data_IF_218531355322
#
_entry.id   IF_218531355322
#
_cell.length_a   1.000
_cell.length_b   1.000
_cell.length_c   1.000
_cell.angle_alpha   90.00
_cell.angle_beta   90.00
_cell.angle_gamma   90.00
#
_symmetry.space_group_name_H-M   'P 1'
#
loop_
_entity.id
_entity.type
_entity.pdbx_description
1 polymer ?
#
# COMPACT_ATOMS: atom_id res chain seq x y z
N UNK A 1 40.44 31.31 -60.82
CA UNK A 1 40.73 31.32 -59.66
C UNK A 1 39.83 31.66 -58.54
N UNK A 2 38.51 31.10 -58.15
CA UNK A 2 37.55 31.97 -57.62
C UNK A 2 36.39 30.40 -57.62
N UNK A 3 36.08 30.46 -56.20
CA UNK A 3 35.22 29.04 -55.62
C UNK A 3 33.85 29.51 -55.81
N UNK A 4 32.98 29.07 -56.11
CA UNK A 4 31.46 29.56 -55.98
C UNK A 4 30.93 27.97 -55.48
N UNK A 5 31.33 26.68 -55.52
CA UNK A 5 30.76 25.78 -55.65
C UNK A 5 30.25 25.28 -53.99
N UNK A 6 30.62 25.68 -53.02
CA UNK A 6 30.03 25.37 -51.51
C UNK A 6 28.95 26.00 -51.21
N UNK A 7 28.46 26.85 -51.60
CA UNK A 7 26.94 27.46 -50.56
C UNK A 7 26.08 26.71 -51.04
N UNK A 8 25.47 26.16 -52.14
CA UNK A 8 24.55 25.62 -52.85
C UNK A 8 24.12 24.08 -52.21
N UNK A 9 25.46 23.58 -51.16
CA UNK A 9 25.22 22.42 -50.64
C UNK A 9 24.85 22.41 -49.18
N UNK A 10 25.02 23.67 -48.81
CA UNK A 10 24.71 24.33 -47.09
C UNK A 10 22.81 24.46 -46.91
N UNK A 11 22.82 25.11 -47.68
CA UNK A 11 21.06 25.25 -47.71
C UNK A 11 20.12 24.42 -47.78
N UNK A 12 21.09 23.06 -48.57
CA UNK A 12 19.72 21.84 -48.24
C UNK A 12 19.56 20.76 -47.40
N UNK A 13 20.32 20.93 -46.79
CA UNK A 13 20.74 20.33 -45.90
C UNK A 13 19.92 20.71 -43.82
N UNK A 14 19.41 22.19 -44.14
CA UNK A 14 18.83 23.13 -43.28
C UNK A 14 17.20 22.94 -43.19
N UNK A 15 16.57 22.12 -44.59
CA UNK A 15 15.37 22.67 -44.47
C UNK A 15 14.46 21.12 -43.91
N UNK A 16 15.04 20.01 -43.36
CA UNK A 16 14.50 18.76 -42.66
C UNK A 16 14.88 18.45 -41.68
N UNK A 17 15.17 18.64 -40.62
CA UNK A 17 15.08 18.12 -39.03
C UNK A 17 14.05 19.00 -38.46
N UNK A 18 12.72 17.80 -38.67
CA UNK A 18 12.07 17.96 -37.64
C UNK A 18 11.45 19.39 -36.05
N UNK A 19 10.28 19.60 -36.65
CA UNK A 19 9.44 20.18 -35.76
C UNK A 19 8.95 19.56 -34.28
N UNK A 20 9.53 18.12 -33.72
CA UNK A 20 9.81 17.60 -32.94
C UNK A 20 10.15 18.54 -31.50
N UNK A 21 10.37 19.97 -32.12
CA UNK A 21 10.33 20.60 -30.50
C UNK A 21 9.36 21.85 -30.86
N UNK A 22 8.34 21.41 -29.64
CA UNK A 22 7.05 22.57 -29.24
C UNK A 22 5.91 21.90 -28.99
N UNK A 23 6.05 20.72 -28.20
CA UNK A 23 4.98 20.50 -27.33
C UNK A 23 5.49 20.50 -25.89
N UNK A 24 6.15 20.86 -25.58
CA UNK A 24 6.32 21.17 -24.18
C UNK A 24 5.77 22.06 -23.71
N UNK A 25 3.93 21.92 -23.29
CA UNK A 25 3.78 22.82 -22.12
C UNK A 25 4.25 23.39 -20.93
N UNK A 26 4.40 24.40 -20.55
CA UNK A 26 5.16 24.77 -19.51
C UNK A 26 5.34 24.00 -18.27
N UNK A 27 5.94 23.74 -17.56
CA UNK A 27 5.99 23.01 -16.71
C UNK A 27 5.36 23.48 -16.00
N UNK A 28 3.94 23.10 -15.27
CA UNK A 28 3.30 23.89 -14.28
C UNK A 28 4.20 23.95 -13.00
N UNK A 29 4.11 25.15 -12.33
CA UNK A 29 5.05 25.42 -11.34
C UNK A 29 5.18 24.21 -10.24
N UNK A 30 5.76 23.39 -10.37
CA UNK A 30 6.56 22.43 -9.79
C UNK A 30 6.60 22.65 -8.31
N UNK A 31 5.76 22.42 -7.01
CA UNK A 31 5.97 22.20 -5.92
C UNK A 31 7.46 22.11 -5.80
N UNK A 32 8.11 22.44 -4.64
CA UNK A 32 9.59 22.71 -4.31
C UNK A 32 9.90 21.02 -3.79
N UNK A 33 9.06 20.28 -3.52
CA UNK A 33 9.16 18.46 -3.49
C UNK A 33 9.65 18.25 -4.52
N UNK A 34 8.79 18.28 -5.46
CA UNK A 34 8.57 17.76 -7.05
C UNK A 34 10.25 17.52 -7.42
N UNK A 35 10.62 18.74 -7.70
CA UNK A 35 12.17 18.77 -8.84
C UNK A 35 13.29 17.81 -6.81
N UNK A 36 12.51 18.02 -6.49
CA UNK A 36 13.81 17.27 -5.29
C UNK A 36 13.96 15.82 -5.45
N UNK A 37 12.42 15.21 -5.61
CA UNK A 37 12.20 13.67 -5.95
C UNK A 37 12.77 13.15 -7.19
N UNK A 38 12.36 13.79 -7.83
CA UNK A 38 12.77 13.65 -9.40
C UNK A 38 13.91 13.45 -9.34
N UNK A 39 15.14 14.07 -9.25
CA UNK A 39 16.34 14.31 -9.03
C UNK A 39 17.33 13.73 -7.84
N UNK A 40 16.34 12.62 -7.03
CA UNK A 40 16.73 11.57 -6.15
C UNK A 40 16.21 10.41 -7.10
N UNK A 41 15.00 10.18 -7.73
CA UNK A 41 14.82 9.19 -8.80
C UNK A 41 16.06 8.82 -10.26
N UNK A 42 16.43 10.21 -10.61
CA UNK A 42 17.43 10.39 -11.37
C UNK A 42 18.65 10.03 -11.38
N UNK A 43 18.89 10.19 -9.54
CA UNK A 43 20.49 10.05 -9.24
C UNK A 43 20.46 8.53 -9.18
N UNK A 44 19.06 7.64 -9.15
CA UNK A 44 18.56 6.36 -8.67
C UNK A 44 18.97 5.07 -10.32
N UNK A 45 19.14 6.24 -11.09
CA UNK A 45 18.71 5.93 -12.21
C UNK A 45 17.22 5.51 -12.86
N UNK A 46 16.22 5.77 -12.21
CA UNK A 46 14.91 5.90 -12.38
C UNK A 46 14.40 7.03 -13.22
N UNK A 47 13.99 6.88 -14.28
CA UNK A 47 13.22 8.01 -15.09
C UNK A 47 11.45 8.31 -14.50
N UNK A 48 11.30 9.06 -13.90
CA UNK A 48 9.99 9.53 -13.42
C UNK A 48 9.04 9.41 -14.54
N UNK A 49 8.37 8.40 -14.97
CA UNK A 49 7.49 8.18 -16.09
C UNK A 49 6.03 8.73 -15.69
N UNK A 50 5.84 8.47 -14.38
CA UNK A 50 3.95 8.82 -13.94
C UNK A 50 4.28 10.40 -13.26
N UNK A 51 2.94 11.07 -14.13
CA UNK A 51 2.57 12.05 -13.80
C UNK A 51 2.00 12.07 -12.32
N UNK A 52 2.62 12.91 -11.35
CA UNK A 52 1.88 12.77 -10.00
C UNK A 52 0.64 13.51 -9.95
N UNK A 53 -0.44 12.85 -10.36
CA UNK A 53 -1.76 13.32 -10.48
C UNK A 53 -2.77 13.52 -9.31
N UNK A 54 -1.94 12.81 -8.16
CA UNK A 54 -2.70 12.68 -6.62
C UNK A 54 -2.39 13.10 -5.33
N UNK A 55 -3.52 13.90 -5.28
CA UNK A 55 -3.41 14.68 -3.84
C UNK A 55 -2.85 14.23 -2.49
N UNK A 56 -1.64 14.53 -1.91
CA UNK A 56 -1.46 13.91 -0.41
C UNK A 56 -2.54 13.27 0.13
N UNK A 57 -3.65 14.52 0.56
CA UNK A 57 -5.11 14.32 1.23
C UNK A 57 -6.16 12.68 0.87
N UNK A 58 -5.85 12.74 -0.71
CA UNK A 58 -6.77 11.91 -1.37
C UNK A 58 -5.77 10.39 -1.27
N UNK A 59 -4.79 10.56 -0.96
CA UNK A 59 -3.81 9.29 -0.61
C UNK A 59 -4.00 9.02 1.02
N UNK A 60 -4.18 9.58 1.86
CA UNK A 60 -4.02 9.62 3.19
C UNK A 60 -5.68 8.95 3.47
N UNK A 61 -6.95 9.28 2.32
CA UNK A 61 -8.06 9.02 3.04
C UNK A 61 -7.90 7.38 2.36
N UNK A 62 -7.11 6.99 1.24
CA UNK A 62 -7.56 5.97 0.78
C UNK A 62 -6.57 5.03 1.80
N UNK A 63 -5.70 5.44 2.18
CA UNK A 63 -5.21 5.00 3.48
C UNK A 63 -5.65 4.36 4.64
N UNK A 64 -6.22 5.57 5.17
CA UNK A 64 -7.54 5.46 6.03
C UNK A 64 -8.37 4.24 5.78
N UNK A 65 -9.20 4.23 4.84
CA UNK A 65 -10.30 2.90 4.81
C UNK A 65 -9.80 1.75 4.24
N UNK A 66 -8.60 1.92 3.46
CA UNK A 66 -8.03 0.41 3.56
C UNK A 66 -7.89 -0.17 5.29
N UNK A 67 -7.16 0.68 6.07
CA UNK A 67 -6.70 0.59 7.19
C UNK A 67 -8.07 0.02 7.98
N UNK A 68 -9.03 0.18 7.86
CA UNK A 68 -10.60 -0.48 8.40
C UNK A 68 -10.70 -0.48 9.54
N UNK A 69 -10.29 0.85 10.64
CA UNK A 69 -10.11 0.55 11.80
C UNK A 69 -11.43 0.52 12.38
N UNK A 70 -12.57 1.10 12.51
CA UNK A 70 -13.61 0.46 12.97
C UNK A 70 -13.79 -0.95 13.49
N UNK A 71 -13.75 -2.14 11.47
CA UNK A 71 -13.66 -2.94 11.83
C UNK A 71 -12.93 -3.88 13.07
N UNK A 72 -11.71 -3.53 12.82
CA UNK A 72 -10.44 -4.09 13.85
C UNK A 72 -10.97 -3.96 14.95
N UNK A 73 -11.63 -2.41 15.15
CA UNK A 73 -11.88 -1.94 16.68
C UNK A 73 -12.77 -2.68 17.37
N UNK A 74 -14.24 -2.87 16.41
CA UNK A 74 -15.43 -3.86 16.98
C UNK A 74 -15.15 -4.91 17.01
N UNK A 75 -14.27 -5.73 16.52
CA UNK A 75 -14.04 -7.19 16.29
C UNK A 75 -13.06 -7.48 17.46
N UNK A 76 -12.39 -6.47 17.99
CA UNK A 76 -11.22 -7.02 19.34
C UNK A 76 -11.79 -5.87 20.39
N UNK A 77 -12.70 -5.33 20.48
CA UNK A 77 -12.99 -4.50 21.60
C UNK A 77 -13.42 -5.83 22.92
N UNK A 78 -13.92 -6.91 22.28
CA UNK A 78 -14.35 -7.51 23.17
C UNK A 78 -12.90 -8.64 24.44
N UNK A 79 -12.22 -8.60 23.48
CA UNK A 79 -11.30 -9.19 24.33
C UNK A 79 -10.08 -8.52 25.63
N UNK A 80 -10.03 -7.32 25.48
CA UNK A 80 -9.30 -6.39 26.49
C UNK A 80 -10.56 -6.21 27.62
N UNK A 81 -11.64 -6.50 27.04
CA UNK A 81 -12.88 -5.71 28.50
C UNK A 81 -12.59 -7.11 29.43
N UNK A 82 -12.21 -8.30 28.39
CA UNK A 82 -12.51 -9.33 29.45
C UNK A 82 -11.10 -9.90 30.38
N UNK A 83 -10.40 -9.31 29.22
CA UNK A 83 -8.76 -9.53 30.12
C UNK A 83 -8.30 -8.41 30.88
N UNK A 84 -8.13 -7.56 30.75
CA UNK A 84 -7.49 -6.06 31.44
C UNK A 84 -8.26 -4.76 31.86
N UNK A 85 -9.90 -5.07 31.50
CA UNK A 85 -11.33 -3.96 32.20
C UNK A 85 -10.73 -2.96 31.06
N UNK A 86 -11.35 -1.63 31.77
CA UNK A 86 -11.77 -0.45 31.03
C UNK A 86 -9.90 0.10 30.77
N UNK A 87 -8.97 0.11 32.40
CA UNK A 87 -8.13 0.60 32.13
C UNK A 87 -6.72 0.24 31.07
N UNK A 88 -7.38 -0.78 30.95
CA UNK A 88 -6.11 -1.31 29.69
C UNK A 88 -6.48 -1.13 28.24
N UNK A 89 -7.70 -0.93 28.46
CA UNK A 89 -8.44 -0.27 26.58
C UNK A 89 -8.08 0.79 26.55
N UNK A 90 -7.42 1.93 26.99
CA UNK A 90 -7.63 3.34 27.38
C UNK A 90 -6.24 3.32 27.16
N UNK A 91 -5.05 2.36 28.19
CA UNK A 91 -3.68 2.94 28.64
C UNK A 91 -2.85 2.03 27.63
N UNK A 92 -3.44 0.98 27.39
CA UNK A 92 -3.33 0.17 26.07
C UNK A 92 -3.19 0.52 25.16
N UNK A 93 -4.25 1.18 24.72
CA UNK A 93 -4.65 2.26 23.03
C UNK A 93 -3.71 3.15 23.00
N UNK A 94 -3.36 3.44 24.06
CA UNK A 94 -2.34 5.06 24.11
C UNK A 94 -1.03 4.93 23.92
N UNK A 95 -0.90 3.58 24.27
CA UNK A 95 0.91 3.32 24.22
C UNK A 95 0.70 2.65 23.47
N UNK A 96 -0.03 1.55 22.13
CA UNK A 96 0.39 1.32 20.99
C UNK A 96 0.10 2.24 19.95
N UNK A 97 -0.59 3.28 19.93
CA UNK A 97 -0.17 4.54 19.08
C UNK A 97 0.52 5.18 19.20
N UNK A 98 1.25 5.32 20.47
CA UNK A 98 2.60 6.19 20.42
C UNK A 98 3.78 5.29 20.10
N UNK A 99 3.70 3.66 19.88
CA UNK A 99 4.50 3.19 19.68
C UNK A 99 4.68 3.03 17.88
N UNK A 100 3.57 2.88 17.61
CA UNK A 100 3.16 3.19 16.38
C UNK A 100 3.87 4.28 15.17
N UNK A 101 3.16 5.51 15.95
CA UNK A 101 3.28 6.57 15.34
C UNK A 101 5.02 6.95 15.22
N UNK A 102 5.74 6.57 16.57
CA UNK A 102 7.55 5.87 16.28
C UNK A 102 7.86 5.49 15.10
N UNK A 103 7.38 4.24 14.71
CA UNK A 103 7.72 3.25 13.59
C UNK A 103 6.88 4.29 12.79
N UNK A 104 5.86 4.81 12.13
CA UNK A 104 5.39 5.19 11.37
C UNK A 104 7.04 6.75 11.38
N UNK A 105 6.93 7.21 11.81
CA UNK A 105 8.05 8.48 11.97
C UNK A 105 9.18 7.67 11.38
N UNK A 106 9.65 6.69 11.71
CA UNK A 106 11.14 6.24 11.13
C UNK A 106 10.90 5.34 9.44
N UNK A 107 9.98 5.11 9.80
CA UNK A 107 9.22 4.79 8.31
C UNK A 107 9.31 5.79 6.97
N UNK A 108 9.12 7.08 7.56
CA UNK A 108 8.45 8.16 7.10
C UNK A 108 9.99 8.41 6.32
N UNK A 109 11.02 8.51 7.39
CA UNK A 109 12.50 9.35 6.97
C UNK A 109 13.20 8.40 5.85
N UNK A 110 13.21 6.52 5.99
CA UNK A 110 13.71 5.96 5.30
C UNK A 110 12.96 6.32 3.91
N UNK A 111 11.78 6.44 3.61
CA UNK A 111 10.57 6.33 2.45
C UNK A 111 11.24 7.88 2.09
N UNK A 112 11.67 9.05 2.80
CA UNK A 112 11.68 10.15 1.86
C UNK A 112 13.38 10.07 1.41
N UNK A 113 14.00 9.09 1.92
CA UNK A 113 15.72 9.48 0.98
C UNK A 113 15.75 8.19 0.04
N UNK A 114 14.80 7.38 0.14
CA UNK A 114 14.42 6.03 -1.08
C UNK A 114 12.82 6.24 -1.75
N UNK A 115 12.22 7.45 -2.24
CA UNK A 115 11.27 7.68 -3.05
C UNK A 115 11.31 6.37 -4.48
N UNK A 116 11.60 5.56 -4.36
CA UNK A 116 11.62 4.54 -4.96
C UNK A 116 10.08 3.54 -4.66
N UNK A 117 9.88 3.25 -6.79
CA UNK A 117 8.56 2.37 -6.44
C UNK A 117 8.49 1.24 -6.25
N UNK A 118 9.80 0.80 -5.44
CA UNK A 118 10.01 -0.84 -4.99
C UNK A 118 9.76 -1.18 -3.19
N UNK A 119 8.55 -0.17 -3.25
CA UNK A 119 7.81 -0.47 -1.61
C UNK A 119 8.90 -1.23 -0.38
N UNK A 120 8.30 -1.34 0.51
CA UNK A 120 8.98 -1.82 1.94
C UNK A 120 10.22 -3.08 1.82
N UNK A 121 9.65 -3.82 0.87
CA UNK A 121 11.29 -5.08 0.11
C UNK A 121 12.61 -3.99 -0.35
N UNK A 122 12.50 -2.93 -1.25
CA UNK A 122 13.45 -2.29 -1.40
C UNK A 122 14.14 -1.31 -0.26
N UNK A 123 13.45 -1.13 0.19
CA UNK A 123 13.69 -0.08 1.51
C UNK A 123 14.33 -1.25 1.99
N UNK A 124 14.20 -2.17 2.24
CA UNK A 124 14.73 -3.29 3.38
C UNK A 124 15.99 -3.95 2.52
N UNK A 125 16.01 -4.07 1.11
CA UNK A 125 17.04 -4.70 0.54
C UNK A 125 18.20 -3.28 0.54
N UNK A 126 17.78 -1.83 0.72
CA UNK A 126 19.01 -0.81 1.12
C UNK A 126 19.91 -0.69 2.37
N UNK A 127 18.74 -1.00 3.33
CA UNK A 127 19.28 -1.19 4.78
C UNK A 127 19.91 -2.21 5.32
N UNK A 128 20.10 -3.33 4.19
CA UNK A 128 21.02 -4.62 4.74
C UNK A 128 22.15 -4.56 4.19
N UNK A 129 22.97 -4.88 5.01
CA UNK A 129 24.42 -5.34 4.90
C UNK A 129 24.82 -6.00 3.85
N UNK A 130 25.85 -5.49 3.03
CA UNK A 130 25.89 -6.15 1.76
C UNK A 130 26.58 -7.88 1.13
N UNK A 131 26.19 -8.58 2.51
CA UNK A 131 26.81 -9.61 2.69
C UNK A 131 25.55 -10.84 3.46
N UNK A 132 24.07 -9.58 3.02
CA UNK A 132 22.92 -10.79 3.93
C UNK A 132 21.70 -9.97 2.87
N UNK A 133 22.48 -8.92 2.16
CA UNK A 133 21.26 -7.96 1.79
C UNK A 133 20.22 -9.06 0.59
N UNK A 134 20.77 -10.16 0.15
CA UNK A 134 19.63 -11.07 -0.80
C UNK A 134 18.83 -12.22 0.14
N UNK A 135 19.10 -12.06 0.95
CA UNK A 135 18.24 -13.13 2.06
C UNK A 135 17.21 -12.08 2.95
N UNK A 136 18.12 -11.27 3.64
CA UNK A 136 16.94 -10.42 3.79
C UNK A 136 15.73 -9.59 3.16
N UNK A 137 16.00 -9.36 2.18
CA UNK A 137 15.09 -8.60 0.74
C UNK A 137 13.82 -10.60 1.13
N UNK A 138 15.08 -11.43 0.08
CA UNK A 138 13.94 -12.66 0.38
C UNK A 138 12.73 -12.82 1.43
N UNK A 139 13.57 -12.84 2.79
CA UNK A 139 12.62 -13.27 4.15
C UNK A 139 11.97 -12.04 4.23
N UNK A 140 11.78 -10.61 3.79
CA UNK A 140 11.21 -9.71 3.98
C UNK A 140 10.04 -9.85 3.20
N UNK A 141 10.21 -10.06 1.41
CA UNK A 141 9.56 -10.25 0.89
C UNK A 141 8.09 -11.18 1.12
N UNK A 142 8.91 -12.49 1.48
CA UNK A 142 8.29 -13.83 1.96
C UNK A 142 7.20 -13.23 3.16
N UNK A 143 7.99 -12.80 4.37
CA UNK A 143 7.09 -12.22 5.16
C UNK A 143 6.08 -11.37 4.90
N UNK A 144 6.37 -10.40 3.79
CA UNK A 144 5.31 -9.47 3.44
C UNK A 144 4.20 -10.68 2.81
N UNK A 145 4.23 -11.62 1.69
CA UNK A 145 3.66 -12.22 1.31
C UNK A 145 2.44 -13.21 2.24
N UNK A 146 3.16 -13.40 3.03
CA UNK A 146 2.36 -14.44 4.16
C UNK A 146 1.57 -13.50 4.90
N UNK A 147 1.98 -12.51 5.50
CA UNK A 147 1.39 -11.30 6.04
C UNK A 147 -0.25 -10.67 5.50
N UNK A 148 0.12 -10.17 4.28
CA UNK A 148 -0.77 -10.12 3.12
C UNK A 148 -2.02 -11.48 3.04
N UNK A 149 -1.28 -12.69 3.14
CA UNK A 149 -2.47 -13.82 2.96
C UNK A 149 -2.71 -14.13 4.36
N UNK A 150 -2.06 -14.04 5.53
CA UNK A 150 -2.85 -14.03 6.96
C UNK A 150 -3.80 -12.95 7.26
N UNK A 151 -3.84 -11.60 6.80
CA UNK A 151 -4.51 -10.76 6.70
C UNK A 151 -6.31 -10.75 5.86
N UNK A 152 -6.21 -11.18 4.79
CA UNK A 152 -7.34 -11.65 3.79
C UNK A 152 -8.06 -12.71 4.84
N UNK A 153 -7.27 -13.95 5.41
CA UNK A 153 -8.06 -14.92 6.17
C UNK A 153 -8.38 -14.40 7.23
N UNK A 154 -7.78 -13.77 7.79
CA UNK A 154 -7.85 -13.15 8.84
C UNK A 154 -9.29 -12.28 8.83
N UNK A 155 -9.47 -11.78 8.12
CA UNK A 155 -10.67 -10.78 7.45
C UNK A 155 -11.94 -11.89 7.30
N UNK A 156 -11.80 -12.38 6.37
CA UNK A 156 -12.73 -13.27 5.87
C UNK A 156 -13.04 -14.21 7.16
N UNK A 157 -12.64 -14.97 7.99
CA UNK A 157 -12.91 -15.44 9.32
C UNK A 157 -13.75 -14.89 9.75
N UNK A 158 -13.08 -13.51 10.22
CA UNK A 158 -13.83 -12.54 11.11
C UNK A 158 -15.26 -12.35 10.53
N UNK A 159 -15.52 -12.29 9.15
CA UNK A 159 -16.61 -12.22 8.61
C UNK A 159 -17.62 -12.99 8.60
N UNK A 160 -17.34 -14.04 8.12
CA UNK A 160 -17.96 -15.51 8.29
C UNK A 160 -18.32 -15.95 9.67
N UNK A 161 -17.76 -15.35 10.98
CA UNK A 161 -18.14 -15.39 12.49
C UNK A 161 -19.82 -14.09 12.36
N UNK A 162 -19.09 -13.02 12.15
CA UNK A 162 -19.82 -12.14 11.81
C UNK A 162 -21.35 -12.88 10.96
N UNK A 163 -21.55 -13.21 9.90
CA UNK A 163 -22.46 -13.47 8.88
C UNK A 163 -23.18 -15.13 10.21
N UNK A 164 -22.62 -15.68 10.69
CA UNK A 164 -23.36 -16.55 11.82
C UNK A 164 -23.86 -15.79 12.48
N UNK A 165 -23.09 -15.00 13.28
CA UNK A 165 -23.84 -14.11 14.36
C UNK A 165 -25.09 -13.29 13.81
N UNK A 166 -25.12 -12.94 13.01
CA UNK A 166 -26.27 -12.56 12.41
C UNK A 166 -27.36 -13.31 11.92
N UNK A 167 -27.06 -14.44 11.75
CA UNK A 167 -28.19 -15.46 11.16
C UNK A 167 -28.89 -16.02 12.67
N UNK A 168 -27.65 -16.07 13.57
CA UNK A 168 -27.70 -16.46 14.77
C UNK A 168 -29.07 -15.58 15.94
N UNK A 169 -29.46 -14.52 15.26
CA UNK A 169 -29.95 -13.33 15.73
C UNK A 169 -31.28 -13.69 14.98
N UNK A 170 -31.52 -14.26 14.16
CA UNK A 170 -33.06 -14.92 13.65
C UNK A 170 -33.60 -16.22 14.20
N UNK A 171 -33.74 -16.42 15.58
CA UNK A 171 -33.84 -17.72 16.51
C UNK A 171 -35.26 -17.78 15.71
N UNK A 172 -35.07 -19.48 15.92
CA UNK A 172 -36.45 -20.09 15.19
C UNK A 172 -36.99 -20.44 16.99
N UNK A 173 -36.72 -20.78 17.65
CA UNK A 173 -37.25 -20.89 19.24
C UNK A 173 -35.91 -20.28 20.31
N UNK A 174 -36.78 -19.98 21.69
CA UNK A 174 -35.81 -19.55 22.46
C UNK A 174 -34.91 -20.31 23.18
N UNK A 175 -33.25 -19.72 23.17
CA UNK A 175 -32.52 -20.43 22.95
C UNK A 175 -31.77 -21.70 22.27
N UNK A 176 -32.11 -21.46 21.03
CA UNK A 176 -31.62 -22.57 20.17
C UNK A 176 -31.59 -22.26 18.66
N UNK A 177 -30.44 -21.44 18.33
CA UNK A 177 -30.39 -20.57 17.18
C UNK A 177 -30.41 -21.66 16.37
N UNK A 178 -30.28 -21.08 15.03
CA UNK A 178 -31.23 -21.60 13.39
C UNK A 178 -29.96 -22.91 13.05
N UNK A 179 -28.47 -22.65 13.54
CA UNK A 179 -27.56 -22.97 13.34
C UNK A 179 -26.75 -23.70 14.54
N UNK A 180 -26.88 -24.61 15.02
CA UNK A 180 -25.66 -24.92 16.15
C UNK A 180 -24.46 -24.27 16.36
N UNK A 181 -23.71 -23.73 15.37
CA UNK A 181 -22.57 -22.85 15.26
C UNK A 181 -21.43 -23.75 15.39
N UNK A 182 -21.38 -25.06 15.08
CA UNK A 182 -20.66 -26.40 14.77
C UNK A 182 -19.23 -25.92 13.97
N UNK A 183 -17.85 -26.34 14.55
CA UNK A 183 -16.89 -25.82 13.63
C UNK A 183 -16.87 -25.93 12.34
N UNK A 184 -17.17 -27.10 11.91
CA UNK A 184 -17.65 -27.38 10.62
C UNK A 184 -18.54 -26.40 9.66
N UNK A 185 -19.70 -26.04 9.98
CA UNK A 185 -20.40 -24.75 9.42
C UNK A 185 -19.74 -23.32 9.14
N UNK A 186 -19.30 -22.86 10.10
CA UNK A 186 -18.43 -21.77 10.37
C UNK A 186 -17.32 -22.16 9.46
N UNK A 187 -16.25 -23.16 8.97
CA UNK A 187 -15.33 -23.64 8.17
C UNK A 187 -16.06 -23.26 6.68
N UNK A 188 -17.57 -24.36 6.25
CA UNK A 188 -17.72 -24.08 5.07
C UNK A 188 -18.34 -23.02 4.48
N UNK A 189 -19.00 -22.20 5.52
CA UNK A 189 -18.97 -20.84 5.13
C UNK A 189 -17.96 -19.52 5.11
N UNK A 190 -16.99 -20.20 5.90
CA UNK A 190 -15.44 -19.38 5.22
C UNK A 190 -15.28 -19.92 4.18
N UNK A 191 -15.07 -20.89 3.57
CA UNK A 191 -14.69 -21.35 2.15
C UNK A 191 -15.48 -20.99 1.53
N UNK A 192 -16.76 -20.98 1.35
CA UNK A 192 -17.82 -20.12 0.51
C UNK A 192 -17.84 -19.05 0.45
N UNK A 193 -17.31 -18.18 1.07
CA UNK A 193 -16.82 -16.54 1.37
C UNK A 193 -15.45 -16.24 0.78
N UNK A 194 -14.70 -17.60 0.66
CA UNK A 194 -13.31 -17.40 -0.04
C UNK A 194 -13.35 -17.41 -1.31
N UNK A 195 -14.05 -18.23 -1.60
CA UNK A 195 -14.12 -18.83 -2.99
C UNK A 195 -14.95 -17.82 -3.48
N UNK A 196 -16.32 -17.30 -3.05
CA UNK A 196 -16.52 -15.88 -3.70
C UNK A 196 -16.24 -14.64 -3.53
N UNK A 197 -15.26 -14.25 -2.82
CA UNK A 197 -14.75 -13.41 -2.92
C UNK A 197 -13.12 -13.34 -3.93
N UNK A 198 -12.70 -14.38 -4.07
CA UNK A 198 -11.47 -14.90 -4.92
C UNK A 198 -12.22 -14.89 -6.34
N UNK A 199 -13.32 -15.28 -6.85
CA UNK A 199 -14.22 -15.21 -8.03
C UNK A 199 -14.61 -13.98 -8.41
N UNK A 200 -14.99 -12.78 -7.05
CA UNK A 200 -14.97 -11.26 -7.90
C UNK A 200 -14.01 -10.88 -8.22
N UNK A 201 -12.73 -11.28 -8.04
CA UNK A 201 -11.83 -9.97 -7.92
C UNK A 201 -10.68 -10.54 -9.55
#
# INVERSE_FOLDING_TARGET
MGAPDLEHRVGSKLGHVDSHKLDHAPPRPSTTGDVDADQLLENLGYKSELVRSRSTLHVAFMSFVLAAIPYGLATTFSYPLVGGGPVDIIWGWLLVSAIVLCIAASLGEITSVYPTAGGVYYQAFMLAPPRYRRIASWVCGWLYVVGNLTITLAVNFGTSLFLVSCINVFEKEPGVGVFEGSSYQVFLIFIGLTILCNAVI
#
